data_IF_637583644743
#
_entry.id   IF_637583644743
#
_cell.length_a   1.000
_cell.length_b   1.000
_cell.length_c   1.000
_cell.angle_alpha   90.00
_cell.angle_beta   90.00
_cell.angle_gamma   90.00
#
_symmetry.space_group_name_H-M   'P 1'
#
loop_
_entity.id
_entity.type
_entity.pdbx_description
1 polymer ?
#
# COMPACT_ATOMS: atom_id res chain seq x y z
N UNK A 1 -27.30 0.33 5.42
CA UNK A 1 -26.38 0.88 4.82
C UNK A 1 -25.74 0.00 4.02
N UNK A 2 -25.61 0.37 2.09
CA UNK A 2 -24.83 -0.23 1.70
C UNK A 2 -22.88 0.29 2.09
N UNK A 3 -22.28 -1.32 2.49
CA UNK A 3 -21.31 -0.42 2.65
C UNK A 3 -20.22 -0.41 1.51
N UNK A 4 -19.82 0.87 0.98
CA UNK A 4 -19.67 1.21 -0.39
C UNK A 4 -18.57 0.21 -0.48
N UNK A 5 -18.30 -0.45 -1.76
CA UNK A 5 -16.91 -1.40 -1.91
C UNK A 5 -15.38 -0.68 -1.37
N UNK A 6 -15.30 0.46 -1.45
CA UNK A 6 -13.80 1.01 -1.26
C UNK A 6 -14.06 1.45 0.49
N UNK A 7 -15.09 1.39 1.49
CA UNK A 7 -14.92 1.42 2.96
C UNK A 7 -14.82 -0.13 3.42
N UNK A 8 -14.75 -1.05 2.29
CA UNK A 8 -14.55 -1.90 2.95
C UNK A 8 -13.08 -2.94 2.92
N UNK A 9 -12.87 -2.57 1.44
CA UNK A 9 -11.46 -2.51 1.31
C UNK A 9 -10.17 -1.71 2.26
N UNK A 10 -10.17 -0.26 2.83
CA UNK A 10 -9.48 0.83 3.66
C UNK A 10 -9.82 -0.34 5.06
N UNK A 11 -10.97 -0.98 5.54
CA UNK A 11 -10.92 -1.64 6.59
C UNK A 11 -10.42 -2.50 6.74
N UNK A 12 -9.95 -3.79 5.65
CA UNK A 12 -9.58 -4.55 5.26
C UNK A 12 -7.75 -3.99 5.54
N UNK A 13 -7.50 -3.11 5.30
CA UNK A 13 -6.12 -2.58 4.81
C UNK A 13 -6.07 -2.31 6.37
N UNK A 14 -6.94 -1.64 7.14
CA UNK A 14 -6.57 -0.96 8.38
C UNK A 14 -6.50 -2.45 9.24
N UNK A 15 -7.21 -3.49 9.12
CA UNK A 15 -6.99 -4.58 10.07
C UNK A 15 -5.75 -5.02 9.40
N UNK A 16 -5.42 -5.32 8.52
CA UNK A 16 -4.24 -5.95 8.11
C UNK A 16 -2.73 -4.66 9.06
N UNK A 17 -2.96 -4.00 9.02
CA UNK A 17 -1.79 -2.78 10.28
C UNK A 17 -2.04 -2.95 11.86
N UNK A 18 -3.22 -4.32 12.13
CA UNK A 18 -3.63 -3.94 13.34
C UNK A 18 -4.48 -2.65 13.87
N UNK A 19 -4.75 -2.08 12.86
CA UNK A 19 -5.27 -0.60 12.88
C UNK A 19 -6.48 -0.32 12.86
N UNK A 20 -7.30 0.87 12.71
CA UNK A 20 -8.58 1.13 12.36
C UNK A 20 -8.69 2.46 11.55
N UNK A 21 -9.55 2.22 10.54
CA UNK A 21 -9.78 3.51 9.68
C UNK A 21 -10.80 4.72 10.22
N UNK A 22 -9.74 5.95 9.97
CA UNK A 22 -10.48 7.09 10.16
C UNK A 22 -12.16 7.73 9.21
N UNK A 23 -13.22 7.59 10.39
CA UNK A 23 -14.15 8.75 9.75
C UNK A 23 -14.47 9.73 8.60
N UNK A 24 -14.77 10.20 7.70
CA UNK A 24 -14.39 10.92 7.19
C UNK A 24 -15.59 12.07 7.95
N UNK A 25 -15.18 12.88 9.16
CA UNK A 25 -15.24 13.79 9.97
C UNK A 25 -15.27 15.24 9.40
N UNK A 26 -14.76 15.47 7.63
CA UNK A 26 -14.81 16.73 7.06
C UNK A 26 -13.76 17.28 7.64
N UNK A 27 -12.68 16.04 7.88
CA UNK A 27 -11.64 17.16 8.74
C UNK A 27 -10.34 16.74 7.54
N UNK A 28 -9.15 17.27 7.60
CA UNK A 28 -8.11 16.55 6.89
C UNK A 28 -7.05 15.48 7.69
N UNK A 29 -7.63 14.26 7.18
CA UNK A 29 -7.06 13.12 7.81
C UNK A 29 -6.82 12.42 6.79
N UNK A 30 -5.98 11.51 7.34
CA UNK A 30 -5.55 10.05 6.08
C UNK A 30 -6.52 9.48 6.68
N UNK A 31 -6.66 8.25 5.96
CA UNK A 31 -7.55 7.33 5.63
C UNK A 31 -7.35 5.79 6.84
N UNK A 32 -6.21 5.85 7.49
CA UNK A 32 -5.88 4.99 8.17
C UNK A 32 -4.56 5.50 8.98
N UNK A 33 -4.87 5.57 10.31
CA UNK A 33 -3.62 5.81 11.20
C UNK A 33 -2.91 4.38 12.19
N UNK A 34 -1.79 4.22 11.03
CA UNK A 34 -1.12 2.81 12.16
C UNK A 34 0.02 3.36 12.42
N UNK A 35 0.54 3.22 13.62
CA UNK A 35 1.92 3.41 14.54
C UNK A 35 2.28 4.55 14.13
N UNK A 36 3.54 4.62 13.36
CA UNK A 36 3.97 5.61 12.79
C UNK A 36 3.79 6.11 11.42
N UNK A 37 2.71 5.34 10.59
CA UNK A 37 2.49 5.76 9.76
C UNK A 37 0.68 6.03 9.53
N UNK A 38 1.01 7.38 8.55
CA UNK A 38 -0.40 7.81 7.94
C UNK A 38 -0.10 7.57 6.65
N UNK A 39 -1.25 6.63 6.19
CA UNK A 39 -2.08 5.75 5.40
C UNK A 39 -3.30 6.26 4.53
N UNK A 40 -2.63 6.74 3.57
CA UNK A 40 -3.77 7.09 2.26
C UNK A 40 -3.78 6.14 1.54
N UNK A 41 -4.86 5.39 1.12
CA UNK A 41 -5.86 4.32 0.57
C UNK A 41 -6.11 4.65 -0.88
N UNK A 42 -5.63 4.31 -1.81
CA UNK A 42 -6.53 4.57 -3.38
C UNK A 42 -6.96 3.16 -4.02
N UNK A 43 -8.06 2.49 -3.68
CA UNK A 43 -9.10 1.97 -4.67
C UNK A 43 -9.16 2.25 -6.07
N UNK A 44 -8.58 0.94 -7.01
CA UNK A 44 -8.38 1.46 -8.12
C UNK A 44 -8.96 -0.09 -8.84
N UNK A 45 -9.26 -0.30 -10.23
CA UNK A 45 -10.33 -1.45 -10.64
C UNK A 45 -8.85 -1.73 -11.62
N UNK A 46 -7.97 -1.35 -11.72
CA UNK A 46 -6.63 -1.48 -12.53
C UNK A 46 -5.67 -1.13 -12.26
N UNK A 47 -4.22 -1.56 -12.19
CA UNK A 47 -3.21 -0.55 -12.26
C UNK A 47 -2.29 -0.47 -13.68
N UNK A 48 -1.53 0.75 -14.25
CA UNK A 48 -0.55 0.31 -15.17
C UNK A 48 -0.02 -0.96 -15.55
N UNK A 49 -0.06 -1.67 -16.35
CA UNK A 49 0.77 -2.40 -16.64
C UNK A 49 2.29 -3.00 -16.56
N UNK A 50 2.37 -1.91 -16.79
CA UNK A 50 4.41 -1.80 -16.63
C UNK A 50 4.86 -1.65 -15.23
N UNK A 51 3.69 -1.32 -14.07
CA UNK A 51 4.14 -1.22 -12.77
C UNK A 51 3.87 -2.64 -11.93
N UNK A 52 2.38 -3.40 -12.48
CA UNK A 52 2.35 -4.54 -12.07
C UNK A 52 3.55 -5.93 -13.14
N UNK A 53 3.83 -4.98 -13.92
CA UNK A 53 4.79 -6.13 -15.00
C UNK A 53 6.29 -5.89 -13.90
N UNK A 54 6.75 -5.09 -13.27
CA UNK A 54 7.89 -4.30 -12.46
C UNK A 54 7.64 -5.61 -11.39
N UNK A 55 6.69 -5.22 -10.52
CA UNK A 55 6.86 -5.88 -9.55
C UNK A 55 6.81 -7.43 -9.64
N UNK A 56 6.46 -8.22 -10.39
CA UNK A 56 5.88 -9.26 -10.68
C UNK A 56 7.39 -9.77 -11.27
N UNK A 57 8.56 -8.95 -11.90
CA UNK A 57 9.75 -9.26 -12.32
C UNK A 57 10.61 -9.05 -11.18
N UNK A 58 10.15 -8.36 -10.25
CA UNK A 58 10.98 -8.26 -8.39
C UNK A 58 10.88 -9.46 -8.02
N UNK A 59 9.44 -10.03 -8.14
CA UNK A 59 8.71 -10.93 -7.23
C UNK A 59 9.79 -12.05 -8.22
N UNK A 60 10.21 -12.66 -9.31
CA UNK A 60 10.71 -13.62 -9.68
C UNK A 60 11.79 -13.64 -9.50
N UNK A 61 12.40 -12.64 -9.19
CA UNK A 61 13.95 -12.57 -9.26
C UNK A 61 14.34 -12.71 -7.42
N UNK A 62 13.20 -12.83 -6.66
CA UNK A 62 13.65 -12.33 -5.25
C UNK A 62 14.37 -13.59 -5.03
N UNK A 63 13.92 -14.58 -5.12
CA UNK A 63 14.33 -15.99 -4.07
C UNK A 63 13.66 -15.61 -2.99
N UNK A 64 14.47 -16.04 -1.79
CA UNK A 64 13.89 -15.90 0.00
C UNK A 64 13.89 -14.50 0.16
N UNK A 65 14.23 -13.54 -0.64
CA UNK A 65 14.37 -11.86 -0.40
C UNK A 65 13.04 -11.32 -0.44
N UNK A 66 12.55 -10.25 0.42
CA UNK A 66 11.40 -9.45 -0.21
C UNK A 66 11.51 -8.55 -1.67
N UNK A 67 10.67 -8.75 -2.29
CA UNK A 67 10.60 -7.86 -3.48
C UNK A 67 10.52 -6.40 -3.65
N UNK A 68 11.23 -5.24 -4.45
CA UNK A 68 11.11 -4.43 -4.05
C UNK A 68 11.18 -3.99 -5.54
N UNK A 69 10.59 -2.63 -5.82
CA UNK A 69 10.90 -1.94 -7.17
C UNK A 69 10.85 -0.47 -6.59
N UNK A 70 12.00 0.00 -6.94
CA UNK A 70 12.49 1.25 -6.89
C UNK A 70 11.96 2.39 -7.98
N UNK A 71 11.18 2.85 -8.34
CA UNK A 71 10.42 3.89 -9.31
C UNK A 71 11.64 5.23 -9.35
N UNK A 72 12.32 5.63 -10.16
CA UNK A 72 12.74 6.86 -10.22
C UNK A 72 11.98 7.99 -11.07
N UNK A 73 11.48 8.92 -11.12
CA UNK A 73 11.59 9.95 -12.03
C UNK A 73 12.29 10.82 -11.74
N UNK A 74 12.51 11.23 -13.06
CA UNK A 74 13.64 12.40 -13.75
C UNK A 74 13.07 13.36 -14.53
N UNK A 75 12.96 14.70 -14.29
CA UNK A 75 12.84 15.04 -15.17
C UNK A 75 13.80 16.44 -14.97
N UNK A 76 14.01 17.35 -16.52
CA UNK A 76 15.34 18.27 -16.97
C UNK A 76 14.69 19.44 -15.59
N UNK A 77 16.31 19.78 -15.20
CA UNK A 77 16.33 20.51 -13.70
C UNK A 77 15.82 20.61 -13.02
N UNK A 78 14.86 19.21 -12.52
CA UNK A 78 14.34 19.04 -11.16
C UNK A 78 15.28 17.75 -10.75
N UNK A 79 15.49 17.34 -9.02
CA UNK A 79 16.39 16.29 -8.14
C UNK A 79 14.70 15.37 -9.07
N UNK A 80 15.78 14.18 -8.85
CA UNK A 80 14.99 12.94 -9.05
C UNK A 80 14.44 12.25 -7.96
N UNK A 81 13.35 11.95 -7.90
CA UNK A 81 12.09 11.75 -6.80
C UNK A 81 12.14 10.52 -7.00
N UNK A 82 12.37 9.13 -6.10
CA UNK A 82 12.29 7.90 -5.49
C UNK A 82 11.02 7.16 -4.95
N UNK A 83 10.62 6.45 -5.47
CA UNK A 83 9.11 5.61 -4.49
C UNK A 83 9.78 4.25 -4.42
N UNK A 84 9.46 3.83 -3.59
CA UNK A 84 9.49 2.40 -2.77
C UNK A 84 8.45 1.60 -3.36
N UNK A 85 8.10 0.94 -4.03
CA UNK A 85 6.92 -0.20 -4.26
C UNK A 85 7.30 -1.38 -3.67
N UNK A 86 6.19 -2.34 -3.34
CA UNK A 86 6.43 -3.37 -2.80
C UNK A 86 5.23 -4.40 -2.73
N UNK A 87 4.95 -5.49 -2.70
CA UNK A 87 3.23 -5.98 -2.54
C UNK A 87 2.94 -5.40 -1.09
N UNK A 88 1.68 -4.96 -0.43
CA UNK A 88 0.98 -5.07 0.43
C UNK A 88 1.46 -5.95 1.48
N UNK A 89 0.94 -7.47 1.08
CA UNK A 89 1.34 -8.37 2.36
C UNK A 89 2.43 -8.36 2.48
N UNK A 90 3.78 -8.12 2.17
CA UNK A 90 5.40 -8.48 2.29
C UNK A 90 5.43 -6.52 3.02
N UNK A 91 4.74 -6.01 3.04
CA UNK A 91 4.58 -4.84 4.29
C UNK A 91 3.88 -4.92 5.69
N UNK A 92 2.82 -5.59 4.77
CA UNK A 92 1.65 -5.96 6.57
C UNK A 92 2.73 -7.30 6.98
N UNK A 93 3.26 -7.94 6.62
CA UNK A 93 4.43 -8.89 7.20
C UNK A 93 5.34 -8.33 8.39
N UNK A 94 5.61 -7.01 7.80
CA UNK A 94 7.03 -6.65 8.34
C UNK A 94 6.36 -5.32 9.58
N UNK A 95 5.05 -4.72 9.39
CA UNK A 95 4.84 -4.30 10.09
C UNK A 95 2.80 -4.37 11.04
N UNK A 96 2.22 -5.10 9.95
CA UNK A 96 0.69 -5.49 10.63
C UNK A 96 1.10 -6.34 11.96
N UNK A 97 -0.03 -6.34 12.34
CA UNK A 97 0.13 -7.79 14.04
C UNK A 97 0.16 -9.29 13.38
N UNK A 98 0.64 -9.47 13.69
CA UNK A 98 1.12 -11.23 13.43
C UNK A 98 -0.33 -12.65 13.30
N UNK A 99 -1.32 -11.85 13.93
CA UNK A 99 -2.48 -12.36 13.84
C UNK A 99 -3.85 -12.09 12.63
N UNK A 100 -3.78 -13.08 11.57
CA UNK A 100 -4.63 -12.59 9.97
C UNK A 100 -4.30 -12.04 9.31
N UNK A 101 -3.17 -11.80 8.86
CA UNK A 101 -2.82 -11.59 7.82
C UNK A 101 -2.70 -12.96 6.40
N UNK A 102 -4.04 -13.35 5.71
CA UNK A 102 -4.41 -14.29 4.86
C UNK A 102 -5.29 -13.24 4.32
N UNK A 103 -5.04 -12.42 2.94
CA UNK A 103 -5.42 -11.62 2.44
C UNK A 103 -6.33 -13.00 1.25
#
# INVERSE_FOLDING_TARGET
MTDRAWKRQERQVAAALGSRRNPNSGEHRTDIDAGPFAVEHKARKSMPKWLTGALQQARNSAGDRTPVVVLTQVSQGRKAQRYVVLDFSDWADWHGDAQEAAF
#
